data_IF_490306936164
#
_entry.id   IF_490306936164
#
_cell.length_a   1.000
_cell.length_b   1.000
_cell.length_c   1.000
_cell.angle_alpha   90.00
_cell.angle_beta   90.00
_cell.angle_gamma   90.00
#
_symmetry.space_group_name_H-M   'P 1'
#
loop_
_entity.id
_entity.type
_entity.pdbx_description
1 polymer ?
#
# COMPACT_ATOMS: atom_id res chain seq x y z
N UNK A 1 21.46 53.10 58.93
CA UNK A 1 21.24 52.19 60.21
C UNK A 1 19.70 51.64 59.57
N UNK A 2 19.36 50.50 59.74
CA UNK A 2 18.23 50.08 59.73
C UNK A 2 16.78 51.28 59.04
N UNK A 3 16.56 50.50 57.52
CA UNK A 3 15.15 50.76 57.01
C UNK A 3 14.33 49.44 57.71
N UNK A 4 13.24 50.24 58.24
CA UNK A 4 12.30 48.97 58.46
C UNK A 4 11.15 48.57 57.90
N UNK A 5 11.21 47.86 57.07
CA UNK A 5 10.02 47.07 56.27
C UNK A 5 8.77 46.49 56.97
N UNK A 6 7.87 46.58 56.43
CA UNK A 6 6.68 46.42 57.60
C UNK A 6 5.54 46.59 56.92
N UNK A 7 5.19 47.07 55.84
CA UNK A 7 4.00 47.42 55.07
C UNK A 7 3.57 47.31 53.44
N UNK A 8 4.17 46.33 53.41
CA UNK A 8 4.19 45.99 51.78
C UNK A 8 3.70 44.59 51.28
N UNK A 9 3.74 43.61 52.06
CA UNK A 9 3.07 42.62 52.22
C UNK A 9 1.55 42.12 51.92
N UNK A 10 0.59 43.25 51.58
CA UNK A 10 -0.75 42.98 51.60
C UNK A 10 -1.11 42.81 50.10
N UNK A 11 -0.39 43.33 49.17
CA UNK A 11 -0.38 42.83 47.74
C UNK A 11 -0.58 42.19 47.11
N UNK A 12 0.55 40.57 47.38
CA UNK A 12 0.77 39.71 46.60
C UNK A 12 -0.41 38.63 47.08
N UNK A 13 -1.72 38.79 47.22
CA UNK A 13 -2.59 37.94 47.19
C UNK A 13 -3.93 38.29 46.12
N UNK A 14 -3.73 39.02 45.06
CA UNK A 14 -4.74 39.38 44.06
C UNK A 14 -4.61 37.91 42.66
N UNK A 15 -4.85 37.59 42.97
CA UNK A 15 -4.64 36.22 41.54
C UNK A 15 -5.06 37.55 39.92
N UNK A 16 -3.48 37.44 39.56
CA UNK A 16 -3.17 37.99 38.62
C UNK A 16 -4.00 37.38 37.34
N UNK A 17 -4.57 36.74 37.34
CA UNK A 17 -5.73 36.11 36.33
C UNK A 17 -6.82 36.25 36.68
N UNK A 18 -7.41 36.70 35.81
CA UNK A 18 -9.49 37.07 35.84
C UNK A 18 -9.38 35.32 35.91
N UNK A 19 -10.32 34.71 36.39
CA UNK A 19 -11.39 33.51 36.26
C UNK A 19 -11.51 33.34 34.75
N UNK A 20 -10.86 31.61 34.49
CA UNK A 20 -10.71 31.45 33.23
C UNK A 20 -12.33 31.91 32.58
N UNK A 21 -12.46 33.04 31.25
CA UNK A 21 -13.70 33.53 30.74
C UNK A 21 -14.26 31.77 30.37
N UNK A 22 -15.41 31.48 30.57
CA UNK A 22 -15.54 30.69 30.60
C UNK A 22 -14.93 29.60 29.67
N UNK A 23 -14.70 28.87 29.79
CA UNK A 23 -13.84 27.77 28.44
C UNK A 23 -14.94 27.71 27.19
N UNK A 24 -15.04 28.39 26.48
CA UNK A 24 -15.71 28.59 25.47
C UNK A 24 -15.55 26.58 24.70
N UNK A 25 -16.77 26.44 25.22
CA UNK A 25 -16.92 25.15 25.04
C UNK A 25 -16.25 24.28 24.01
N UNK A 26 -15.18 23.41 23.81
CA UNK A 26 -14.71 22.89 22.64
C UNK A 26 -15.77 22.43 22.38
N UNK A 27 -16.21 23.11 21.06
CA UNK A 27 -17.39 22.86 20.31
C UNK A 27 -17.34 21.10 20.26
N UNK A 28 -17.76 20.52 20.29
CA UNK A 28 -17.72 18.93 20.33
C UNK A 28 -18.76 18.83 18.92
N UNK A 29 -17.90 19.29 17.50
CA UNK A 29 -18.66 19.30 16.32
C UNK A 29 -18.47 18.08 15.78
N UNK A 30 -19.35 17.61 15.24
CA UNK A 30 -19.65 15.85 15.18
C UNK A 30 -18.42 15.87 13.44
N UNK A 31 -17.96 14.84 13.51
CA UNK A 31 -17.05 14.39 12.10
C UNK A 31 -17.90 15.12 10.47
N UNK A 32 -19.36 14.64 11.04
CA UNK A 32 -19.77 14.99 9.51
C UNK A 32 -20.08 16.50 9.34
N UNK A 33 -20.79 17.18 10.34
CA UNK A 33 -20.58 18.66 10.76
C UNK A 33 -19.28 19.14 10.28
N UNK A 34 -17.89 19.12 10.51
CA UNK A 34 -16.52 19.52 10.57
C UNK A 34 -16.38 19.22 8.40
N UNK A 35 -16.68 17.90 8.40
CA UNK A 35 -16.41 17.71 6.91
C UNK A 35 -17.33 18.69 5.90
N UNK A 36 -18.58 19.36 6.24
CA UNK A 36 -19.56 19.63 5.93
C UNK A 36 -18.48 20.96 5.74
N UNK A 37 -18.67 21.55 6.44
CA UNK A 37 -18.18 23.28 7.23
C UNK A 37 -17.36 23.43 5.98
N UNK A 38 -15.57 22.44 6.98
CA UNK A 38 -14.43 22.74 5.86
C UNK A 38 -14.22 22.68 4.87
N UNK A 39 -14.91 21.02 4.31
CA UNK A 39 -14.16 20.11 2.96
C UNK A 39 -15.52 20.63 2.05
N UNK A 40 -16.72 20.98 2.71
CA UNK A 40 -18.00 20.77 1.44
C UNK A 40 -18.68 20.06 0.72
N UNK A 41 -19.67 20.00 0.10
CA UNK A 41 -20.32 18.64 -0.41
C UNK A 41 -19.03 17.94 -0.94
N UNK A 42 -18.92 16.69 -1.16
CA UNK A 42 -18.82 15.99 -2.15
C UNK A 42 -18.85 16.10 -2.98
N UNK A 43 -18.09 16.96 -4.37
CA UNK A 43 -18.65 16.31 -5.61
C UNK A 43 -18.53 15.48 -6.64
N UNK A 44 -19.57 15.52 -7.52
CA UNK A 44 -19.47 14.10 -8.45
C UNK A 44 -17.91 13.77 -9.24
N UNK A 45 -16.94 15.01 -9.15
CA UNK A 45 -16.06 15.14 -9.70
C UNK A 45 -14.44 14.25 -8.59
N UNK A 46 -14.67 15.02 -7.17
CA UNK A 46 -13.96 14.47 -6.43
C UNK A 46 -14.57 12.84 -5.99
N UNK A 47 -15.64 12.65 -6.34
CA UNK A 47 -15.81 11.29 -5.96
C UNK A 47 -15.11 10.58 -6.94
N UNK A 48 -15.12 11.00 -8.57
CA UNK A 48 -14.94 10.03 -9.37
C UNK A 48 -13.26 9.57 -9.37
N UNK A 49 -12.37 10.80 -8.87
CA UNK A 49 -11.13 11.00 -8.38
C UNK A 49 -10.75 9.87 -7.47
N UNK A 50 -11.61 9.82 -6.36
CA UNK A 50 -11.63 8.89 -5.34
C UNK A 50 -11.52 7.25 -5.55
N UNK A 51 -12.51 6.89 -6.29
CA UNK A 51 -13.30 5.96 -7.10
C UNK A 51 -11.66 5.38 -7.79
N UNK A 52 -11.15 6.30 -8.89
CA UNK A 52 -10.31 5.89 -9.83
C UNK A 52 -8.98 6.00 -9.26
N UNK A 53 -8.84 6.40 -7.81
CA UNK A 53 -7.65 6.15 -7.15
C UNK A 53 -7.47 4.97 -6.26
N UNK A 54 -8.88 4.57 -5.89
CA UNK A 54 -8.63 3.24 -4.93
C UNK A 54 -8.99 2.07 -6.36
N UNK A 55 -9.41 1.97 -7.07
CA UNK A 55 -9.39 1.58 -8.52
C UNK A 55 -7.80 1.04 -8.64
N UNK A 56 -7.30 2.12 -9.01
CA UNK A 56 -5.13 1.93 -8.81
C UNK A 56 -4.66 1.36 -8.43
N UNK A 57 -5.03 1.19 -6.42
CA UNK A 57 -4.47 0.97 -5.43
C UNK A 57 -4.37 -0.47 -5.35
N UNK A 58 -6.23 -0.84 -5.90
CA UNK A 58 -6.43 -2.52 -5.58
C UNK A 58 -5.68 -3.17 -6.67
N UNK A 59 -5.51 -2.15 -7.90
CA UNK A 59 -4.93 -3.05 -9.56
C UNK A 59 -3.44 -3.87 -9.19
N UNK A 60 -3.07 -2.41 -8.14
CA UNK A 60 -1.63 -2.61 -7.91
C UNK A 60 -1.19 -3.39 -6.53
N UNK A 61 -2.35 -3.74 -5.58
CA UNK A 61 -2.67 -4.78 -4.72
C UNK A 61 -2.61 -5.96 -5.62
N UNK A 62 -3.49 -6.47 -5.95
CA UNK A 62 -3.52 -7.77 -7.12
C UNK A 62 -2.41 -8.13 -8.36
N UNK A 63 -1.60 -7.26 -8.60
CA UNK A 63 -0.35 -7.31 -9.88
C UNK A 63 0.48 -7.98 -8.49
N UNK A 64 0.90 -7.20 -7.55
CA UNK A 64 2.09 -7.59 -6.80
C UNK A 64 1.60 -9.02 -6.23
N UNK A 65 0.33 -9.41 -6.08
CA UNK A 65 0.12 -10.67 -5.54
C UNK A 65 0.52 -11.78 -6.18
N UNK A 66 0.38 -11.22 -7.78
CA UNK A 66 0.73 -12.31 -8.41
C UNK A 66 1.93 -12.74 -9.05
N UNK A 67 2.58 -11.71 -9.21
CA UNK A 67 4.00 -11.57 -9.23
C UNK A 67 5.24 -12.11 -8.08
N UNK A 68 4.56 -12.00 -6.77
CA UNK A 68 4.83 -12.91 -5.87
C UNK A 68 5.49 -14.14 -5.43
N UNK A 69 4.15 -15.02 -6.00
CA UNK A 69 3.58 -16.16 -6.56
C UNK A 69 4.59 -17.09 -7.62
N UNK A 70 4.37 -16.31 -8.98
CA UNK A 70 5.12 -15.72 -9.91
C UNK A 70 6.77 -16.04 -9.81
N UNK A 71 7.25 -15.14 -8.76
CA UNK A 71 8.90 -15.37 -8.58
C UNK A 71 9.20 -16.42 -7.34
N UNK A 72 8.46 -17.48 -7.21
CA UNK A 72 8.93 -17.85 -6.38
C UNK A 72 9.02 -19.62 -6.49
N UNK A 73 10.22 -19.67 -7.23
CA UNK A 73 10.45 -21.51 -7.99
C UNK A 73 10.67 -22.36 -6.62
N UNK A 74 9.80 -23.30 -6.99
CA UNK A 74 9.81 -24.40 -6.04
C UNK A 74 10.35 -24.88 -6.22
N UNK A 75 11.27 -25.94 -5.11
CA UNK A 75 12.02 -26.87 -5.17
C UNK A 75 11.43 -28.62 -5.31
N UNK A 76 12.47 -28.94 -6.50
CA UNK A 76 12.23 -29.66 -7.73
C UNK A 76 12.87 -31.58 -6.76
N UNK A 77 12.86 -32.84 -7.16
CA UNK A 77 13.08 -34.09 -6.94
C UNK A 77 13.25 -34.84 -8.00
N UNK A 78 14.36 -35.57 -8.02
CA UNK A 78 14.02 -36.36 -8.71
C UNK A 78 13.53 -37.93 -9.18
N UNK A 79 12.96 -37.91 -9.71
CA UNK A 79 11.74 -39.68 -9.50
C UNK A 79 12.94 -40.67 -9.60
N UNK A 80 12.61 -41.66 -8.71
CA UNK A 80 13.71 -42.52 -8.27
C UNK A 80 13.43 -43.67 -9.58
N UNK A 81 14.58 -44.36 -10.00
CA UNK A 81 14.73 -45.05 -11.51
C UNK A 81 15.14 -44.39 -12.87
N UNK A 82 14.82 -43.13 -12.89
CA UNK A 82 15.28 -42.42 -13.64
C UNK A 82 16.53 -41.55 -13.65
N UNK A 83 17.43 -41.33 -14.86
CA UNK A 83 18.94 -40.64 -15.25
C UNK A 83 18.42 -39.26 -14.78
N UNK A 84 18.18 -38.21 -13.90
CA UNK A 84 18.37 -37.07 -13.66
C UNK A 84 19.94 -36.70 -13.39
N UNK A 85 20.20 -35.15 -14.02
CA UNK A 85 21.61 -35.01 -14.01
C UNK A 85 21.42 -34.19 -12.57
N UNK A 86 21.90 -34.61 -11.79
CA UNK A 86 22.09 -33.15 -10.49
C UNK A 86 22.50 -31.98 -10.97
N UNK A 87 23.21 -31.89 -11.73
CA UNK A 87 23.67 -30.57 -11.73
C UNK A 87 23.58 -30.19 -13.13
N UNK A 88 22.60 -30.37 -13.79
CA UNK A 88 21.93 -30.00 -14.88
C UNK A 88 20.61 -29.00 -14.79
N UNK A 89 20.15 -27.98 -15.67
CA UNK A 89 19.21 -27.38 -15.27
C UNK A 89 17.84 -28.33 -15.37
N UNK A 90 16.85 -28.10 -14.81
CA UNK A 90 15.55 -28.68 -15.08
C UNK A 90 14.69 -28.62 -16.55
N UNK A 91 15.56 -27.36 -17.07
CA UNK A 91 15.13 -26.98 -18.19
C UNK A 91 15.51 -28.23 -19.49
N UNK A 92 16.35 -28.58 -19.29
CA UNK A 92 17.80 -29.76 -19.97
C UNK A 92 17.25 -30.97 -19.69
N UNK A 93 16.83 -31.25 -18.89
CA UNK A 93 16.17 -32.49 -18.06
C UNK A 93 14.83 -32.98 -19.18
N UNK A 94 14.50 -34.14 -19.25
CA UNK A 94 13.19 -34.87 -20.10
C UNK A 94 12.26 -34.40 -18.43
N UNK A 95 10.97 -34.17 -19.41
CA UNK A 95 9.62 -33.89 -18.11
C UNK A 95 9.54 -34.93 -17.09
N UNK A 96 9.43 -36.61 -17.12
CA UNK A 96 9.39 -37.17 -16.78
C UNK A 96 10.05 -37.62 -15.22
N UNK A 97 11.50 -37.75 -15.48
CA UNK A 97 13.16 -37.47 -14.74
C UNK A 97 12.71 -37.04 -13.18
N UNK A 98 11.86 -35.57 -13.42
CA UNK A 98 11.61 -35.28 -11.95
C UNK A 98 10.53 -34.89 -11.61
N UNK A 99 10.20 -34.41 -10.56
CA UNK A 99 8.84 -33.87 -10.05
C UNK A 99 8.87 -32.91 -9.24
N UNK A 100 7.95 -31.58 -9.02
CA UNK A 100 7.90 -30.41 -8.29
C UNK A 100 8.21 -31.32 -6.73
N UNK A 101 8.36 -30.72 -5.72
CA UNK A 101 8.06 -30.91 -4.03
C UNK A 101 6.80 -30.19 -3.88
N UNK A 102 6.00 -30.93 -3.44
CA UNK A 102 4.44 -30.15 -2.92
C UNK A 102 3.45 -30.63 -4.41
N UNK A 103 4.14 -31.70 -5.82
CA UNK A 103 2.93 -31.47 -6.31
C UNK A 103 2.69 -30.36 -7.52
N UNK A 104 2.03 -30.67 -8.61
CA UNK A 104 1.61 -29.71 -9.40
C UNK A 104 0.55 -28.43 -9.08
N UNK A 105 -0.04 -28.81 -7.89
CA UNK A 105 -0.87 -27.65 -7.28
C UNK A 105 -0.38 -26.70 -6.40
N UNK A 106 1.11 -27.01 -5.41
CA UNK A 106 1.80 -26.26 -4.85
C UNK A 106 2.40 -24.84 -4.63
N UNK A 107 2.56 -24.80 -6.31
CA UNK A 107 3.00 -23.05 -6.74
C UNK A 107 2.17 -22.64 -8.32
N UNK A 108 1.86 -21.53 -8.04
CA UNK A 108 1.20 -20.95 -9.42
C UNK A 108 2.21 -20.70 -10.13
N UNK A 109 4.05 -21.16 -9.69
CA UNK A 109 5.04 -21.61 -11.29
C UNK A 109 5.02 -23.39 -11.74
N UNK A 110 4.04 -24.31 -10.96
CA UNK A 110 4.07 -25.43 -10.83
C UNK A 110 2.44 -25.67 -11.74
N UNK A 111 1.81 -24.68 -11.92
CA UNK A 111 0.48 -24.96 -12.67
C UNK A 111 0.76 -24.44 -14.16
N UNK A 112 1.58 -23.09 -13.90
CA UNK A 112 1.76 -22.82 -15.38
C UNK A 112 3.48 -23.04 -15.68
N UNK A 113 3.83 -23.82 -15.37
CA UNK A 113 5.12 -23.88 -15.82
C UNK A 113 6.06 -22.83 -16.51
N UNK A 114 5.99 -21.76 -15.36
CA UNK A 114 6.91 -20.72 -15.71
C UNK A 114 8.07 -20.59 -15.79
N UNK A 115 9.08 -21.62 -15.64
CA UNK A 115 10.33 -21.92 -15.64
C UNK A 115 10.86 -22.19 -17.11
N UNK A 116 11.94 -21.84 -17.07
CA UNK A 116 13.09 -21.96 -19.08
C UNK A 116 12.34 -20.85 -19.43
N UNK A 117 12.28 -20.99 -20.94
CA UNK A 117 11.00 -20.19 -21.70
C UNK A 117 10.06 -19.63 -21.22
N UNK A 118 9.36 -19.89 -20.24
CA UNK A 118 8.28 -19.12 -20.28
C UNK A 118 8.80 -18.33 -18.71
N UNK A 119 9.68 -18.07 -18.53
CA UNK A 119 9.90 -16.94 -17.83
C UNK A 119 9.27 -15.42 -18.00
N UNK A 120 9.51 -15.13 -19.67
CA UNK A 120 9.17 -13.69 -20.10
C UNK A 120 8.07 -13.75 -19.47
N UNK A 121 6.73 -14.72 -19.73
CA UNK A 121 5.63 -13.83 -19.23
C UNK A 121 5.05 -13.12 -17.83
N UNK A 122 6.35 -13.56 -16.74
CA UNK A 122 6.16 -12.86 -15.41
C UNK A 122 6.69 -11.34 -16.20
N UNK A 123 7.81 -10.90 -16.77
CA UNK A 123 8.40 -9.96 -17.46
C UNK A 123 7.00 -9.12 -18.54
N UNK A 124 6.24 -9.76 -19.11
CA UNK A 124 5.40 -8.95 -19.60
C UNK A 124 4.35 -8.72 -19.38
N UNK A 125 3.80 -9.33 -17.71
CA UNK A 125 2.47 -8.63 -16.99
C UNK A 125 3.01 -7.62 -16.53
N UNK A 126 4.57 -7.25 -15.84
CA UNK A 126 5.41 -6.61 -15.28
C UNK A 126 4.99 -5.01 -16.33
N UNK A 127 5.29 -5.17 -17.66
CA UNK A 127 5.58 -4.56 -18.64
C UNK A 127 3.78 -3.62 -18.82
N UNK A 128 2.82 -4.83 -19.05
CA UNK A 128 1.79 -4.24 -19.23
C UNK A 128 1.27 -3.39 -18.11
N UNK A 129 1.33 -3.72 -16.63
CA UNK A 129 1.17 -3.16 -15.57
C UNK A 129 1.59 -1.87 -15.68
N UNK A 130 2.61 -1.63 -15.90
CA UNK A 130 3.51 -0.34 -15.80
C UNK A 130 2.84 0.70 -16.95
N UNK A 131 2.64 0.43 -18.35
CA UNK A 131 2.31 0.57 -19.10
C UNK A 131 0.70 1.52 -18.81
N UNK A 132 0.33 0.61 -18.59
CA UNK A 132 -1.41 0.75 -18.10
C UNK A 132 -1.11 2.18 -16.74
N UNK A 133 0.21 2.06 -16.00
CA UNK A 133 -0.10 3.01 -14.94
C UNK A 133 0.37 4.28 -15.30
N UNK A 134 1.40 4.34 -16.29
CA UNK A 134 1.19 5.76 -17.39
C UNK A 134 0.15 5.87 -17.83
N UNK A 135 -0.31 5.16 -18.68
CA UNK A 135 -2.06 5.67 -19.34
C UNK A 135 -3.11 6.38 -18.12
N UNK A 136 -2.93 5.26 -17.07
CA UNK A 136 -3.97 5.93 -16.28
C UNK A 136 -3.04 7.48 -15.54
N UNK A 137 -2.42 7.30 -15.47
CA UNK A 137 -1.82 8.71 -15.04
C UNK A 137 -1.54 9.82 -15.58
N UNK A 138 -1.75 9.78 -16.97
CA UNK A 138 -1.78 10.62 -17.82
C UNK A 138 -3.52 11.71 -18.16
N UNK A 139 -4.50 9.81 -17.63
CA UNK A 139 -5.84 10.12 -17.54
C UNK A 139 -6.52 11.05 -16.14
N UNK A 140 -5.41 10.62 -15.36
CA UNK A 140 -5.80 11.25 -13.95
C UNK A 140 -5.56 13.14 -13.78
N UNK A 141 -4.46 12.86 -14.76
CA UNK A 141 -3.51 14.49 -15.06
C UNK A 141 -4.34 15.15 -15.62
N UNK A 142 -4.99 14.56 -17.09
CA UNK A 142 -5.47 15.71 -17.91
C UNK A 142 -6.95 15.93 -17.26
N UNK A 143 -7.41 14.82 -16.14
CA UNK A 143 -8.74 15.58 -15.28
C UNK A 143 -8.51 16.32 -14.53
N UNK A 144 -7.14 16.28 -13.85
CA UNK A 144 -7.19 17.57 -12.87
C UNK A 144 -7.19 19.01 -13.86
N UNK A 145 -5.87 18.78 -15.08
CA UNK A 145 -5.72 19.99 -15.46
C UNK A 145 -7.33 20.78 -16.22
N UNK A 146 -8.57 20.00 -16.36
CA UNK A 146 -9.89 20.75 -16.53
C UNK A 146 -10.72 21.50 -15.70
N UNK A 147 -9.57 21.60 -14.40
CA UNK A 147 -10.44 22.60 -12.92
C UNK A 147 -8.73 23.98 -12.69
#
# INVERSE_FOLDING_TARGET
MAATLSSFSDDLHSPIMSPPSKKAGTEKICIDEMLEKYCGEFGKWQLKHFILTCLAWALEAFHTMVMIFADREPDWKCVEGMECSADGSVCDMASSSWEWIGGKDASTVTEWSLICGDKFKVGLVQAVFFTGCMIGSFILFSSLLQF
#
